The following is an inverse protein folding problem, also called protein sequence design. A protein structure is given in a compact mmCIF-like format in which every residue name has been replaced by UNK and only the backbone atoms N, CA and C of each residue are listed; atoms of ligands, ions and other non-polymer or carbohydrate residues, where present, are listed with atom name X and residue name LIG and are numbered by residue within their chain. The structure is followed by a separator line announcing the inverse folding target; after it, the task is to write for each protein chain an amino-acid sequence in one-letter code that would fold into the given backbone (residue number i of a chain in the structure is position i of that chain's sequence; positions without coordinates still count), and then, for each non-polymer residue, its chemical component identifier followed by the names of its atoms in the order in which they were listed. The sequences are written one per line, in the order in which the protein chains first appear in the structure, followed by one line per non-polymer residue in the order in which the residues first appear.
data_IF_122156768470
#
_entry.id   IF_122156768470
#
_cell.length_a   1.000
_cell.length_b   1.000
_cell.length_c   1.000
_cell.angle_alpha   90.00
_cell.angle_beta   90.00
_cell.angle_gamma   90.00
#
_symmetry.space_group_name_H-M   'P 1'
#
loop_
_entity.id
_entity.type
_entity.pdbx_description
1 polymer ?
#
# COMPACT_ATOMS: atom_id res chain seq x y z
N UNK A 1 15.38 -0.85 27.15
CA UNK A 1 15.35 -2.10 26.59
C UNK A 1 14.12 -2.66 25.86
N UNK A 2 12.69 -2.19 26.08
CA UNK A 2 11.72 -2.63 26.02
C UNK A 2 11.02 -2.11 24.42
N UNK A 3 11.75 -1.12 23.82
CA UNK A 3 11.47 -0.40 22.47
C UNK A 3 11.35 -1.66 21.14
N UNK A 4 12.57 -2.28 21.58
CA UNK A 4 13.51 -2.93 20.46
C UNK A 4 12.56 -4.70 20.29
N UNK A 5 11.72 -4.57 21.08
CA UNK A 5 10.80 -6.09 21.19
C UNK A 5 8.97 -5.31 20.26
N UNK A 6 9.06 -4.80 20.95
CA UNK A 6 7.66 -4.10 19.57
C UNK A 6 8.29 -3.33 18.67
N UNK A 7 9.24 -2.81 18.22
CA UNK A 7 9.47 -2.23 16.81
C UNK A 7 9.64 -4.20 16.18
N UNK A 8 10.43 -5.03 16.87
CA UNK A 8 10.03 -6.62 15.62
C UNK A 8 8.84 -7.00 15.50
N UNK A 9 7.97 -6.97 16.79
CA UNK A 9 6.44 -6.85 16.57
C UNK A 9 5.73 -6.33 15.28
N UNK A 10 6.07 -5.10 15.35
CA UNK A 10 5.28 -4.00 14.50
C UNK A 10 5.89 -4.64 12.94
N UNK A 11 7.00 -4.71 12.50
CA UNK A 11 7.24 -4.85 11.05
C UNK A 11 7.09 -6.05 10.63
N UNK A 12 7.06 -7.38 11.82
CA UNK A 12 6.14 -8.89 11.78
C UNK A 12 4.54 -8.33 11.42
N UNK A 13 4.25 -7.77 12.36
CA UNK A 13 2.99 -7.61 11.72
C UNK A 13 2.04 -6.38 10.90
N UNK A 14 3.26 -5.70 10.02
CA UNK A 14 3.01 -4.82 8.71
C UNK A 14 3.19 -5.58 7.49
N UNK A 15 4.05 -6.54 7.76
CA UNK A 15 4.74 -7.40 6.37
C UNK A 15 3.91 -8.76 6.05
N UNK A 16 2.81 -9.13 7.79
CA UNK A 16 2.40 -9.95 7.68
C UNK A 16 0.61 -9.60 7.32
N UNK A 17 0.70 -8.39 7.66
CA UNK A 17 -0.87 -7.76 6.72
C UNK A 17 -1.58 -8.27 5.24
N UNK A 18 -2.72 -8.37 5.80
CA UNK A 18 -3.50 -9.43 4.60
C UNK A 18 -4.87 -8.62 4.68
N UNK A 19 -5.64 -8.72 3.30
CA UNK A 19 -6.72 -8.56 3.21
C UNK A 19 -7.95 -9.59 3.53
N UNK A 20 -8.87 -9.57 4.36
CA UNK A 20 -9.72 -10.40 4.27
C UNK A 20 -11.06 -10.49 4.00
N UNK A 21 -11.34 -12.06 4.27
CA UNK A 21 -12.60 -12.41 3.38
C UNK A 21 -13.23 -11.46 3.23
N UNK A 22 -14.24 -11.30 1.61
CA UNK A 22 -15.06 -10.33 1.72
C UNK A 22 -14.55 -8.69 1.95
N UNK A 23 -13.95 -8.22 2.29
CA UNK A 23 -13.31 -7.10 3.08
C UNK A 23 -13.17 -6.09 1.77
N UNK A 24 -13.76 -5.14 1.62
CA UNK A 24 -13.72 -4.13 0.54
C UNK A 24 -12.47 -3.71 0.86
N UNK A 25 -12.01 -2.75 -0.60
CA UNK A 25 -10.60 -2.14 -0.13
C UNK A 25 -10.38 -0.86 0.37
N UNK A 26 -11.72 -0.20 0.33
CA UNK A 26 -10.90 0.91 1.65
C UNK A 26 -11.09 0.53 2.63
N UNK A 27 -12.25 -0.43 3.31
CA UNK A 27 -11.73 -0.65 4.42
C UNK A 27 -10.61 -1.32 4.75
N UNK A 28 -9.98 -1.84 3.82
CA UNK A 28 -8.40 -2.33 3.82
C UNK A 28 -7.41 -1.77 4.08
N UNK A 29 -7.57 -0.76 3.25
CA UNK A 29 -6.74 0.83 2.84
C UNK A 29 -6.89 1.52 4.86
N UNK A 30 -8.06 1.89 5.38
CA UNK A 30 -8.08 2.63 6.62
C UNK A 30 -7.37 1.29 7.68
N UNK A 31 -7.78 0.05 7.39
CA UNK A 31 -7.29 -0.64 8.95
C UNK A 31 -5.41 -0.61 8.57
N UNK A 32 -5.02 -1.07 7.21
CA UNK A 32 -3.09 -0.96 6.86
C UNK A 32 -3.33 0.77 7.64
N UNK A 33 -3.79 1.80 7.20
CA UNK A 33 -3.33 2.81 7.76
C UNK A 33 -3.55 3.37 9.07
N UNK A 34 -4.46 2.24 10.04
CA UNK A 34 -4.70 2.35 11.48
C UNK A 34 -3.25 1.82 12.07
N UNK A 35 -3.21 0.89 11.45
CA UNK A 35 -1.68 -0.64 11.83
C UNK A 35 -0.09 0.51 11.89
N UNK A 36 -0.46 1.23 10.83
CA UNK A 36 0.64 2.19 10.91
C UNK A 36 0.93 3.31 11.68
N UNK A 37 -0.46 3.94 12.18
CA UNK A 37 -0.55 4.81 12.94
C UNK A 37 0.34 4.54 14.92
N UNK A 38 -0.43 3.23 14.90
CA UNK A 38 -0.31 2.13 16.00
C UNK A 38 1.66 2.16 16.16
N UNK A 39 2.24 2.22 15.05
CA UNK A 39 3.72 1.62 15.44
C UNK A 39 4.39 2.64 14.06
N UNK A 40 4.22 3.94 14.81
CA UNK A 40 4.94 5.30 14.21
C UNK A 40 6.72 5.28 13.43
N UNK A 41 7.54 4.67 14.85
CA UNK A 41 8.80 4.36 14.66
C UNK A 41 8.79 2.82 13.67
N UNK A 42 7.80 2.52 12.82
CA UNK A 42 7.95 1.15 11.82
C UNK A 42 9.42 0.90 10.89
N UNK A 43 10.11 2.65 10.45
CA UNK A 43 10.89 2.89 9.68
C UNK A 43 10.91 2.38 8.13
N UNK A 44 9.39 1.62 7.59
CA UNK A 44 9.59 1.59 6.46
C UNK A 44 9.39 2.80 5.24
N UNK A 45 9.88 2.69 4.16
CA UNK A 45 9.95 3.80 2.85
C UNK A 45 8.23 3.65 2.08
N UNK A 46 8.11 4.71 2.27
CA UNK A 46 6.38 4.86 2.03
C UNK A 46 6.20 3.79 0.68
N UNK A 47 7.52 3.98 -0.15
CA UNK A 47 6.66 2.97 -1.51
C UNK A 47 6.76 0.90 -1.04
N UNK A 48 7.89 1.32 -0.10
CA UNK A 48 7.87 -0.28 0.69
C UNK A 48 6.16 -0.54 1.23
N UNK A 49 5.97 0.31 1.82
CA UNK A 49 4.00 -0.02 2.39
C UNK A 49 3.22 0.29 1.47
N UNK A 50 3.63 0.80 0.32
CA UNK A 50 2.57 0.36 -1.01
C UNK A 50 2.55 -0.75 -1.34
N UNK A 51 3.92 -1.41 -1.69
CA UNK A 51 4.37 -2.53 -2.23
C UNK A 51 3.41 -4.19 -1.02
N UNK A 52 3.86 -3.51 -0.10
CA UNK A 52 3.19 -4.63 0.92
C UNK A 52 1.58 -4.84 0.79
N UNK A 53 1.08 -3.56 0.94
CA UNK A 53 -0.15 -3.74 0.54
C UNK A 53 -0.62 -3.73 -0.63
N UNK A 54 -0.64 -3.55 -1.97
CA UNK A 54 -0.82 -3.81 -3.05
C UNK A 54 -0.67 -5.58 -3.20
N UNK A 55 0.74 -6.17 -2.73
CA UNK A 55 1.06 -7.41 -2.76
C UNK A 55 -0.21 -8.52 -1.69
N UNK A 56 -0.63 -8.18 -0.71
CA UNK A 56 -1.50 -8.63 0.23
C UNK A 56 -2.90 -8.33 0.19
N UNK A 57 -3.35 -7.52 -0.94
CA UNK A 57 -4.69 -7.36 -1.45
C UNK A 57 -5.34 -8.52 -2.20
N UNK A 58 -6.81 -8.91 -2.12
CA UNK A 58 -7.21 -9.38 -3.39
C UNK A 58 -6.64 -9.53 -4.70
N UNK A 59 -6.58 -10.35 -5.75
CA UNK A 59 -6.56 -10.28 -7.18
C UNK A 59 -7.47 -9.52 -8.23
N UNK A 60 -8.48 -9.21 -7.49
CA UNK A 60 -9.81 -8.05 -7.83
C UNK A 60 -9.19 -6.67 -7.59
N UNK A 61 -8.89 -6.85 -6.35
CA UNK A 61 -8.49 -5.31 -6.36
C UNK A 61 -7.29 -5.29 -6.89
N UNK A 62 -6.11 -5.93 -6.85
CA UNK A 62 -4.84 -5.56 -7.57
C UNK A 62 -5.02 -5.07 -9.20
N UNK A 63 -5.72 -5.71 -9.93
CA UNK A 63 -6.25 -5.65 -11.22
C UNK A 63 -7.33 -4.43 -11.48
N UNK A 64 -8.33 -3.81 -9.93
CA UNK A 64 -8.42 -3.07 -10.79
C UNK A 64 -7.73 -2.11 -10.21
N UNK A 65 -7.00 -2.01 -9.61
CA UNK A 65 -6.00 -1.10 -9.49
C UNK A 65 -4.79 -0.41 -10.59
N UNK A 66 -4.93 -1.62 -11.13
CA UNK A 66 -3.65 -1.91 -12.19
C UNK A 66 -4.47 -1.13 -13.57
N UNK A 67 -5.83 -1.58 -13.68
CA UNK A 67 -6.85 -0.88 -14.74
C UNK A 67 -6.95 0.83 -14.49
N UNK A 68 -7.01 1.19 -13.36
CA UNK A 68 -7.13 2.99 -12.67
C UNK A 68 -6.07 3.33 -13.30
N UNK A 69 -4.93 3.18 -13.36
CA UNK A 69 -3.86 3.21 -13.06
C UNK A 69 -3.34 3.28 -14.56
N UNK A 70 -3.19 2.14 -15.45
CA UNK A 70 -2.91 2.43 -16.54
C UNK A 70 -4.23 3.21 -17.07
N UNK A 71 -5.64 3.04 -17.42
CA UNK A 71 -6.46 4.45 -17.48
C UNK A 71 -5.64 5.65 -17.14
N UNK A 72 -5.72 6.22 -16.21
CA UNK A 72 -5.30 7.34 -15.99
C UNK A 72 -3.67 8.19 -16.63
N UNK A 73 -3.17 6.90 -16.95
CA UNK A 73 -1.68 7.43 -17.80
C UNK A 73 -1.87 7.47 -19.37
N UNK A 74 -3.14 6.59 -19.51
CA UNK A 74 -3.80 7.22 -21.16
C UNK A 74 -4.86 8.54 -21.38
N UNK A 75 -4.85 9.12 -20.05
CA UNK A 75 -5.86 10.03 -19.73
C UNK A 75 -4.27 11.46 -19.70
N UNK A 76 -3.61 11.34 -19.44
CA UNK A 76 -2.26 12.23 -19.51
C UNK A 76 -2.08 12.91 -20.98
N UNK A 77 -2.45 13.88 -21.41
CA UNK A 77 -2.05 14.37 -22.16
C UNK A 77 0.01 14.10 -22.48
N UNK A 78 1.00 13.14 -23.36
CA UNK A 78 1.93 13.76 -23.32
C UNK A 78 2.31 14.80 -23.63
N UNK A 79 3.11 15.25 -22.58
CA UNK A 79 3.80 16.47 -23.47
C UNK A 79 3.96 16.83 -24.93
N UNK A 80 3.24 17.69 -25.52
CA UNK A 80 3.76 17.61 -26.75
C UNK A 80 4.72 18.09 -27.12
N UNK A 81 5.80 17.17 -27.70
CA UNK A 81 7.28 17.43 -27.66
C UNK A 81 7.09 18.91 -28.94
N UNK A 82 7.89 19.95 -28.61
CA UNK A 82 7.56 20.87 -29.32
C UNK A 82 9.35 21.07 -30.03
N UNK A 83 9.56 20.45 -31.01
CA UNK A 83 10.68 20.84 -31.77
C UNK A 83 11.06 22.35 -31.72
N UNK A 84 12.41 22.69 -31.30
CA UNK A 84 12.62 24.07 -32.55
C UNK A 84 13.00 23.94 -33.44
#
# INVERSE_FOLDING_TARGET
MESSHLGMSAHKNIINFSQYQQEPLVDVCERFQEMLCRYPHHDFPKGFLIQILYNNISTLNQTSIDVAYEGMIRKSPLAKHTPL
#
